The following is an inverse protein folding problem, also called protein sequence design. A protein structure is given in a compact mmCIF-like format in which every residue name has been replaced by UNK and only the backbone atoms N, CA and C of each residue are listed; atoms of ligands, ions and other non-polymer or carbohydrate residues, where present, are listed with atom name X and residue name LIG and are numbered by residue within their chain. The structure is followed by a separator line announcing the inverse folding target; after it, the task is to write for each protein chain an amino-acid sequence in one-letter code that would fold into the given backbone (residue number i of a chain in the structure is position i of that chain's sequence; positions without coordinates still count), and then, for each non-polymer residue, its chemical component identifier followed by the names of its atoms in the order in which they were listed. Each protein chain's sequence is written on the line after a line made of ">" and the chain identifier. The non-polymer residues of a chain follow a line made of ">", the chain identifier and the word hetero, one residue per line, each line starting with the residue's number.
data_IF_836449125435
#
_entry.id   IF_836449125435
#
_cell.length_a   1.000
_cell.length_b   1.000
_cell.length_c   1.000
_cell.angle_alpha   90.00
_cell.angle_beta   90.00
_cell.angle_gamma   90.00
#
_symmetry.space_group_name_H-M   'P 1'
#
loop_
_entity.id
_entity.type
_entity.pdbx_description
1 polymer ?
#
# COMPACT_ATOMS: atom_id res chain seq x y z
N UNK A 1 24.54 -6.16 -6.73
CA UNK A 1 23.39 -5.12 -7.24
C UNK A 1 23.48 -4.03 -5.74
N UNK A 2 23.34 -2.49 -6.13
CA UNK A 2 23.06 -2.00 -5.52
C UNK A 2 22.27 -1.66 -4.46
N UNK A 3 22.12 -1.59 -3.41
CA UNK A 3 21.16 -1.34 -2.64
C UNK A 3 20.48 -0.10 -2.01
N UNK A 4 19.12 0.25 -2.39
CA UNK A 4 18.28 1.15 -2.30
C UNK A 4 17.67 1.15 -1.28
N UNK A 5 17.57 3.09 -1.19
CA UNK A 5 17.53 3.49 0.14
C UNK A 5 16.10 3.90 0.10
N UNK A 6 14.94 3.39 0.95
CA UNK A 6 13.39 3.51 1.11
C UNK A 6 13.13 4.12 2.24
N UNK A 7 12.07 5.36 1.58
CA UNK A 7 11.39 5.78 2.10
C UNK A 7 9.99 5.51 2.20
N UNK A 8 9.16 5.02 3.88
CA UNK A 8 8.06 4.57 3.92
C UNK A 8 7.40 5.25 4.27
N UNK A 9 6.08 6.15 3.42
CA UNK A 9 5.38 6.91 3.86
C UNK A 9 4.07 6.30 4.10
N UNK A 10 3.34 6.85 5.14
CA UNK A 10 2.01 6.47 5.60
C UNK A 10 2.63 5.00 6.37
N UNK A 11 3.50 4.39 6.94
CA UNK A 11 3.54 3.14 6.97
C UNK A 11 3.16 1.89 7.35
N UNK A 12 2.15 2.16 8.48
CA UNK A 12 0.98 1.40 8.53
C UNK A 12 1.72 0.25 9.95
N UNK A 13 1.25 -1.02 9.46
CA UNK A 13 2.05 -2.17 10.00
C UNK A 13 3.50 -2.42 9.14
N UNK A 14 3.98 -0.96 8.28
CA UNK A 14 5.30 -1.61 7.69
C UNK A 14 5.54 -2.78 6.37
N UNK A 15 4.01 -2.70 5.92
CA UNK A 15 4.21 -3.76 5.09
C UNK A 15 5.38 -3.60 3.61
N UNK A 16 5.47 -2.38 3.34
CA UNK A 16 6.21 -1.80 2.62
C UNK A 16 7.31 -2.45 2.83
N UNK A 17 7.90 -1.49 4.17
CA UNK A 17 9.71 -2.10 4.94
C UNK A 17 9.61 -3.34 4.97
N UNK A 18 8.36 -4.52 5.49
CA UNK A 18 8.83 -5.74 5.64
C UNK A 18 8.85 -6.45 4.16
N UNK A 19 8.46 -5.84 3.34
CA UNK A 19 8.77 -6.47 1.84
C UNK A 19 9.95 -6.13 1.26
N UNK A 20 10.55 -4.95 1.48
CA UNK A 20 12.13 -4.03 1.49
C UNK A 20 12.81 -5.52 2.03
N UNK A 21 12.69 -5.66 3.64
CA UNK A 21 13.80 -6.31 3.90
C UNK A 21 13.46 -7.75 3.52
N UNK A 22 12.44 -8.14 3.20
CA UNK A 22 12.47 -9.84 2.19
C UNK A 22 13.09 -9.60 1.17
N UNK A 23 13.09 -8.68 0.10
CA UNK A 23 13.88 -8.24 -0.67
C UNK A 23 15.16 -8.20 -0.76
N UNK A 24 15.90 -7.66 0.77
CA UNK A 24 17.37 -7.69 0.73
C UNK A 24 18.22 -6.71 0.23
N UNK A 25 17.54 -6.22 -0.65
CA UNK A 25 18.15 -5.15 -1.43
C UNK A 25 17.75 -3.27 -1.58
N UNK A 26 16.62 -3.79 -0.66
CA UNK A 26 15.79 -2.42 -0.45
C UNK A 26 16.16 -2.29 1.22
N UNK A 27 16.77 -0.76 1.63
CA UNK A 27 16.54 -0.80 2.86
C UNK A 27 16.26 0.59 3.49
N UNK A 28 14.93 0.49 4.25
CA UNK A 28 14.16 1.28 4.76
C UNK A 28 14.55 2.00 5.75
N UNK A 29 15.18 3.64 5.48
CA UNK A 29 15.87 4.24 6.67
C UNK A 29 14.84 5.19 7.44
N UNK A 30 13.95 5.45 6.68
CA UNK A 30 13.00 6.36 7.36
C UNK A 30 11.74 6.22 6.91
N UNK A 31 10.40 6.69 7.75
CA UNK A 31 9.09 6.36 7.54
C UNK A 31 8.26 7.41 8.19
N UNK A 32 7.16 7.09 7.80
CA UNK A 32 6.10 8.56 8.50
C UNK A 32 4.97 7.48 8.84
N UNK A 33 4.25 7.80 10.09
CA UNK A 33 3.50 7.52 10.78
C UNK A 33 3.01 7.97 11.91
N UNK A 34 1.79 8.39 11.97
CA UNK A 34 0.99 9.31 13.35
C UNK A 34 0.28 8.11 14.21
N UNK A 35 -0.42 7.29 13.80
CA UNK A 35 -0.93 6.43 14.69
C UNK A 35 0.12 5.43 15.49
N UNK A 36 -0.44 5.94 16.95
CA UNK A 36 0.10 5.37 18.38
C UNK A 36 0.68 4.18 18.32
N UNK A 37 -0.03 3.41 17.91
CA UNK A 37 0.09 1.97 17.81
C UNK A 37 0.77 1.00 17.00
N UNK A 38 0.98 1.71 15.43
CA UNK A 38 2.46 1.94 14.75
C UNK A 38 3.25 2.18 14.94
N UNK A 39 3.45 3.80 15.50
CA UNK A 39 4.75 4.06 16.04
C UNK A 39 5.67 2.82 16.71
N UNK A 40 5.03 2.57 18.14
CA UNK A 40 5.66 1.71 19.22
C UNK A 40 6.01 0.33 18.44
N UNK A 41 5.42 -0.21 17.23
CA UNK A 41 5.08 -1.47 16.11
C UNK A 41 6.23 -0.99 15.39
N UNK A 42 6.69 0.15 14.64
CA UNK A 42 8.22 0.39 14.11
C UNK A 42 9.09 0.41 14.78
N UNK A 43 8.99 0.95 16.23
CA UNK A 43 10.14 1.13 16.95
C UNK A 43 10.71 -0.13 17.86
N UNK A 44 9.65 -0.69 18.01
CA UNK A 44 10.14 -2.61 18.03
C UNK A 44 10.81 -2.95 17.33
N UNK A 45 10.13 -3.16 15.76
CA UNK A 45 10.42 -4.21 14.77
C UNK A 45 11.36 -4.01 13.59
N UNK A 46 11.37 -2.68 13.27
CA UNK A 46 11.87 -1.81 12.21
C UNK A 46 13.00 -1.33 12.26
N UNK A 47 13.71 -0.84 13.76
CA UNK A 47 14.59 -0.37 13.76
C UNK A 47 14.76 0.80 13.00
N UNK A 48 13.94 1.78 12.67
CA UNK A 48 14.14 3.20 11.43
C UNK A 48 13.59 4.45 12.47
N UNK A 49 13.68 5.22 11.86
CA UNK A 49 13.30 6.88 12.13
C UNK A 49 12.24 6.56 11.69
N UNK A 50 11.33 7.65 12.70
CA UNK A 50 9.95 7.77 12.19
C UNK A 50 9.97 9.34 12.39
N UNK A 51 9.46 10.15 10.86
CA UNK A 51 9.81 11.58 10.89
C UNK A 51 8.20 12.07 11.36
N UNK A 52 6.90 11.52 11.91
CA UNK A 52 5.45 11.59 12.32
C UNK A 52 4.87 12.03 11.18
N UNK A 53 4.20 12.98 11.45
CA UNK A 53 3.50 13.78 10.21
C UNK A 53 4.16 14.62 8.89
N UNK A 54 3.67 13.34 7.55
CA UNK A 54 4.00 13.52 6.59
C UNK A 54 4.01 15.11 6.16
N UNK A 55 2.79 15.61 6.62
CA UNK A 55 3.03 17.35 6.97
C UNK A 55 3.81 18.39 6.81
N UNK A 56 5.08 18.03 7.65
CA UNK A 56 6.06 18.32 8.41
C UNK A 56 7.37 17.49 7.74
N UNK A 57 7.03 16.21 7.12
CA UNK A 57 8.26 16.01 6.76
C UNK A 57 8.96 16.69 5.65
N UNK A 58 10.32 16.25 4.82
CA UNK A 58 11.07 17.56 4.07
C UNK A 58 10.40 18.70 4.13
N UNK A 59 9.90 19.67 4.94
CA UNK A 59 9.91 20.70 5.06
C UNK A 59 11.05 21.90 5.09
N UNK A 60 11.03 23.31 4.38
CA UNK A 60 12.50 24.01 4.97
C UNK A 60 12.12 24.04 6.51
N UNK A 61 13.28 24.34 7.02
CA UNK A 61 13.77 24.40 8.53
C UNK A 61 12.80 25.81 8.64
N UNK A 62 12.61 27.13 8.26
CA UNK A 62 12.39 28.65 8.36
C UNK A 62 10.48 28.15 8.02
N UNK A 63 9.66 27.01 7.82
CA UNK A 63 8.69 26.54 7.45
C UNK A 63 8.16 25.55 8.66
N UNK A 64 9.37 25.03 9.49
CA UNK A 64 8.65 23.98 9.81
C UNK A 64 7.80 24.48 11.29
N UNK A 65 6.88 23.66 11.26
CA UNK A 65 5.59 23.67 12.56
C UNK A 65 6.02 23.48 13.96
N UNK A 66 7.47 22.36 14.32
CA UNK A 66 7.72 21.80 15.05
C UNK A 66 8.99 22.64 15.59
N UNK A 67 9.91 23.39 14.72
CA UNK A 67 10.83 24.52 15.20
C UNK A 67 10.99 25.37 16.46
N UNK A 68 10.83 25.53 17.42
CA UNK A 68 10.47 26.77 18.22
C UNK A 68 11.97 26.93 18.71
N UNK A 69 11.81 28.60 19.28
CA UNK A 69 13.36 29.18 19.61
C UNK A 69 13.73 28.85 20.74
N UNK A 70 13.33 27.69 21.74
CA UNK A 70 13.63 27.01 22.58
C UNK A 70 14.43 25.93 22.47
N UNK A 71 15.87 25.80 23.03
CA UNK A 71 16.81 24.57 22.80
C UNK A 71 16.08 22.93 22.94
N UNK A 72 15.39 22.59 22.44
CA UNK A 72 14.20 21.68 23.17
C UNK A 72 14.31 20.95 21.54
N UNK A 73 15.05 19.31 21.66
CA UNK A 73 14.75 18.31 20.67
C UNK A 73 13.63 17.77 20.18
N UNK A 74 13.18 18.39 19.19
CA UNK A 74 11.65 17.44 19.28
C UNK A 74 11.54 16.01 19.62
N UNK A 75 12.82 15.00 18.80
CA UNK A 75 12.79 13.83 19.19
C UNK A 75 12.75 13.20 20.78
N UNK A 76 13.13 14.07 21.20
CA UNK A 76 13.48 13.88 22.72
C UNK A 76 11.95 13.59 23.91
N UNK A 77 11.09 14.81 23.41
CA UNK A 77 9.83 14.36 23.92
C UNK A 77 9.13 13.28 23.18
N UNK A 78 9.05 13.56 21.87
CA UNK A 78 8.04 12.98 21.58
C UNK A 78 7.92 11.33 20.76
N UNK A 79 9.18 10.81 20.72
CA UNK A 79 9.91 10.07 19.90
C UNK A 79 10.31 10.18 18.57
N UNK A 80 9.55 11.46 17.95
CA UNK A 80 9.62 11.17 16.47
C UNK A 80 10.89 12.53 16.01
N UNK A 81 11.39 12.22 14.74
CA UNK A 81 12.32 12.52 14.01
C UNK A 81 11.71 13.24 13.52
N UNK A 82 12.55 15.06 13.91
CA UNK A 82 12.14 15.79 12.67
C UNK A 82 13.24 15.84 11.74
N UNK A 83 12.35 15.67 10.30
CA UNK A 83 13.64 15.77 8.83
C UNK A 83 12.88 17.03 8.47
N UNK A 84 14.21 17.42 7.92
CA UNK A 84 13.80 18.97 7.28
C UNK A 84 14.31 18.71 5.74
N UNK A 85 14.44 19.37 4.65
CA UNK A 85 14.36 19.51 3.17
C UNK A 85 16.44 19.46 3.16
N UNK A 86 16.67 20.06 4.28
CA UNK A 86 18.11 20.88 4.22
C UNK A 86 18.75 18.85 4.89
N UNK A 87 18.41 18.70 5.61
CA UNK A 87 18.60 17.44 6.97
C UNK A 87 19.20 16.17 5.00
N UNK A 88 18.38 16.35 4.25
CA UNK A 88 18.82 15.21 3.17
C UNK A 88 20.24 15.89 2.18
N UNK A 89 19.88 17.53 1.93
CA UNK A 89 21.07 17.77 1.31
C UNK A 89 22.42 18.20 2.07
N UNK A 90 22.41 18.30 3.70
CA UNK A 90 23.58 17.93 4.33
C UNK A 90 24.14 16.91 4.62
N UNK A 91 23.23 15.76 4.14
CA UNK A 91 23.53 14.27 4.49
C UNK A 91 23.19 13.95 5.83
N UNK A 92 22.83 14.33 6.47
CA UNK A 92 22.10 14.12 7.80
C UNK A 92 21.56 12.18 7.78
N UNK A 93 20.55 12.75 6.77
CA UNK A 93 19.72 11.28 6.23
C UNK A 93 19.93 11.18 4.85
N UNK A 94 20.27 9.96 4.26
CA UNK A 94 20.39 9.49 3.17
C UNK A 94 18.84 10.02 2.29
N UNK A 95 19.25 10.43 0.74
CA UNK A 95 18.40 10.61 -0.13
C UNK A 95 17.96 9.33 -0.47
N UNK A 96 16.63 9.22 -0.60
CA UNK A 96 15.84 8.21 -0.48
C UNK A 96 16.09 7.67 -2.66
N UNK A 97 15.90 6.37 -2.69
CA UNK A 97 16.19 5.86 -3.88
C UNK A 97 14.61 5.18 -4.49
N UNK A 98 13.86 4.98 -3.39
CA UNK A 98 12.76 4.98 -3.64
C UNK A 98 11.74 5.57 -2.18
N UNK A 99 10.94 5.84 -2.69
CA UNK A 99 9.45 6.02 -2.24
C UNK A 99 8.36 5.34 -1.61
N UNK A 100 7.62 5.28 -1.12
CA UNK A 100 6.48 3.92 -1.02
C UNK A 100 5.24 4.96 -0.51
N UNK A 101 3.82 4.25 -0.38
CA UNK A 101 2.60 5.08 0.27
C UNK A 101 1.19 4.74 0.33
N UNK A 102 0.71 4.62 0.76
CA UNK A 102 -0.70 3.79 1.37
C UNK A 102 -1.36 5.07 1.57
N UNK A 103 -1.46 6.00 0.72
CA UNK A 103 -2.09 7.37 1.67
C UNK A 103 -3.92 7.29 1.76
N UNK A 104 -4.52 7.73 2.75
CA UNK A 104 -5.78 7.48 2.75
C UNK A 104 -6.57 7.56 1.99
N UNK A 105 -7.89 6.67 1.93
CA UNK A 105 -8.68 7.05 0.16
C UNK A 105 -9.64 8.16 0.32
N UNK A 106 -9.68 8.72 1.45
CA UNK A 106 -11.21 9.38 1.63
C UNK A 106 -10.15 11.07 0.89
N UNK A 107 -11.27 10.51 -0.94
CA UNK A 107 -11.63 12.07 -1.82
C UNK A 107 -10.21 12.57 -1.91
N UNK A 108 -9.81 11.95 -3.14
CA UNK A 108 -8.60 12.46 -3.93
C UNK A 108 -9.09 12.76 -5.15
N UNK A 109 -10.34 14.03 -4.64
CA UNK A 109 -10.53 15.26 -6.04
C UNK A 109 -9.72 16.61 -5.70
N UNK A 110 -9.27 16.96 -6.55
CA UNK A 110 -8.66 18.33 -6.10
C UNK A 110 -10.02 19.68 -6.20
N UNK A 111 -9.28 19.62 -4.81
CA UNK A 111 -9.92 21.02 -4.73
C UNK A 111 -9.68 21.93 -5.28
N UNK A 112 -11.28 22.65 -6.03
CA UNK A 112 -11.34 23.65 -6.55
C UNK A 112 -10.36 24.60 -6.30
N UNK A 113 -9.28 24.96 -7.26
CA UNK A 113 -8.69 26.07 -7.03
C UNK A 113 -9.19 27.24 -7.95
N UNK A 114 -10.07 27.62 -7.22
CA UNK A 114 -10.86 29.12 -7.70
C UNK A 114 -11.88 29.84 -6.59
N UNK A 115 -11.14 29.39 -5.16
CA UNK A 115 -11.80 30.10 -4.26
C UNK A 115 -10.52 30.68 -3.17
N UNK A 116 -9.70 31.49 -3.43
CA UNK A 116 -9.03 32.38 -2.22
C UNK A 116 -9.70 32.75 -1.28
N UNK A 117 -10.17 31.62 -0.38
CA UNK A 117 -10.59 31.63 0.92
C UNK A 117 -10.56 30.08 1.68
N UNK A 118 -10.05 30.04 2.34
CA UNK A 118 -10.59 28.72 3.63
C UNK A 118 -10.27 27.14 3.14
N UNK A 119 -9.21 26.91 3.83
CA UNK A 119 -8.69 25.35 3.72
C UNK A 119 -9.80 24.56 4.13
N UNK A 120 -10.47 23.15 3.19
CA UNK A 120 -10.99 22.70 3.64
C UNK A 120 -10.93 21.04 2.63
N UNK A 121 -10.36 20.46 2.71
CA UNK A 121 -9.83 18.97 2.47
C UNK A 121 -8.67 18.18 3.08
N UNK A 122 -8.80 18.00 4.45
CA UNK A 122 -7.90 17.47 5.13
C UNK A 122 -7.25 16.02 4.37
N UNK A 123 -7.88 15.44 4.15
CA UNK A 123 -7.28 13.89 3.61
C UNK A 123 -7.08 14.07 1.93
N UNK A 124 -7.32 15.09 1.26
CA UNK A 124 -7.17 15.31 -0.30
C UNK A 124 -6.03 15.63 -0.29
N UNK A 125 -5.33 16.78 0.95
CA UNK A 125 -3.77 17.15 0.94
C UNK A 125 -3.12 16.37 1.24
N UNK A 126 -3.74 14.85 2.21
CA UNK A 126 -1.67 13.84 2.18
C UNK A 126 -1.25 13.58 1.26
N UNK A 127 -2.11 13.27 -0.16
CA UNK A 127 -1.63 12.78 -1.41
C UNK A 127 -0.94 13.40 -2.28
N UNK A 128 -1.22 14.91 -1.57
CA UNK A 128 -0.30 16.24 -2.18
C UNK A 128 0.66 16.38 -1.47
N UNK A 129 0.77 16.18 -0.01
CA UNK A 129 2.14 16.31 0.52
C UNK A 129 2.98 15.01 0.06
N UNK A 130 2.64 13.75 -0.37
CA UNK A 130 3.14 12.71 -0.77
C UNK A 130 4.22 13.23 -1.92
N UNK A 131 3.23 13.41 -2.90
CA UNK A 131 3.65 14.24 -4.41
C UNK A 131 4.56 15.17 -4.21
N UNK A 132 4.41 16.23 -3.49
CA UNK A 132 5.10 17.27 -2.88
C UNK A 132 6.55 16.74 -2.03
N UNK A 133 6.75 15.86 -1.29
CA UNK A 133 7.95 15.14 -0.89
C UNK A 133 8.47 14.59 -2.63
N UNK A 134 7.57 13.48 -3.18
CA UNK A 134 8.53 13.00 -4.18
C UNK A 134 8.76 14.26 -5.24
N UNK A 135 8.59 15.18 -5.23
CA UNK A 135 8.78 16.18 -6.46
C UNK A 135 10.12 16.69 -5.59
N UNK A 136 10.10 17.36 -4.34
CA UNK A 136 11.08 18.48 -4.02
C UNK A 136 12.62 17.19 -3.59
N UNK A 137 12.38 16.26 -3.28
CA UNK A 137 13.45 15.04 -3.34
C UNK A 137 13.79 14.24 -4.71
N UNK A 138 13.43 14.88 -5.99
CA UNK A 138 13.51 14.12 -7.00
C UNK A 138 13.80 11.99 -7.10
N UNK A 139 13.10 11.85 -6.54
CA UNK A 139 12.88 10.31 -5.94
C UNK A 139 12.96 9.62 -7.06
N UNK A 140 13.94 8.68 -7.94
CA UNK A 140 14.18 7.98 -8.76
C UNK A 140 12.55 7.01 -8.62
N UNK A 141 12.41 6.26 -7.77
CA UNK A 141 10.95 5.07 -7.55
C UNK A 141 10.37 5.76 -6.71
N UNK A 142 8.66 5.39 -6.94
CA UNK A 142 7.74 5.91 -6.49
C UNK A 142 6.32 4.47 -6.39
N UNK A 143 6.45 3.79 -5.30
CA UNK A 143 5.09 2.68 -5.21
C UNK A 143 3.75 3.31 -4.32
N UNK A 144 3.10 3.49 -4.93
CA UNK A 144 1.91 3.67 -4.48
C UNK A 144 0.93 2.74 -4.14
N UNK A 145 -0.17 2.39 -3.16
CA UNK A 145 -1.07 1.25 -3.15
C UNK A 145 -2.54 2.03 -2.21
N UNK A 146 -3.53 1.66 -3.16
CA UNK A 146 -4.96 2.42 -2.48
C UNK A 146 -5.88 1.37 -2.98
N UNK A 147 -7.17 1.21 -1.73
CA UNK A 147 -7.97 0.71 -2.72
C UNK A 147 -8.60 0.96 -4.11
N UNK A 148 -9.46 -0.41 -4.52
CA UNK A 148 -10.12 -0.34 -5.78
C UNK A 148 -10.77 0.83 -6.46
N UNK A 149 -10.96 1.57 -5.26
CA UNK A 149 -12.27 2.93 -5.95
C UNK A 149 -11.05 3.94 -6.61
N UNK A 150 -9.95 4.13 -6.17
CA UNK A 150 -8.96 4.95 -6.44
C UNK A 150 -8.90 5.17 -8.33
N UNK A 151 -9.77 4.15 -8.62
CA UNK A 151 -9.90 4.66 -10.19
C UNK A 151 -10.88 5.30 -10.93
N UNK A 152 -11.73 5.38 -9.77
CA UNK A 152 -12.62 6.67 -10.13
C UNK A 152 -12.83 7.69 -9.00
N UNK A 153 -11.87 7.68 -8.17
CA UNK A 153 -11.58 8.76 -7.59
C UNK A 153 -10.12 9.64 -7.13
N UNK A 154 -9.70 9.60 -8.22
CA UNK A 154 -8.29 10.43 -8.34
C UNK A 154 -7.08 9.88 -8.69
N UNK A 155 -7.15 8.81 -9.31
CA UNK A 155 -6.05 7.85 -10.00
C UNK A 155 -5.38 9.33 -11.04
N UNK A 156 -6.27 9.44 -11.73
CA UNK A 156 -6.25 10.37 -12.94
C UNK A 156 -5.03 11.18 -12.19
N UNK A 157 -5.89 12.37 -11.20
CA UNK A 157 -4.76 12.95 -10.62
C UNK A 157 -3.30 12.74 -10.26
N UNK A 158 -3.54 11.77 -9.84
CA UNK A 158 -2.11 11.30 -9.38
C UNK A 158 -1.04 10.83 -10.45
N UNK A 159 -1.67 9.99 -11.65
CA UNK A 159 -0.92 9.51 -12.36
C UNK A 159 -0.81 11.19 -13.29
N UNK A 160 -1.49 12.03 -13.49
CA UNK A 160 -1.25 13.00 -14.14
C UNK A 160 -0.08 14.12 -13.72
N UNK A 161 0.03 14.53 -12.52
CA UNK A 161 1.04 15.22 -11.72
C UNK A 161 2.43 13.90 -11.26
N UNK A 162 2.64 12.76 -11.45
CA UNK A 162 3.78 12.20 -11.68
C UNK A 162 4.33 12.16 -13.11
N UNK A 163 3.14 12.59 -14.17
CA UNK A 163 3.87 12.87 -15.39
C UNK A 163 4.52 14.09 -15.61
N UNK A 164 3.81 15.32 -15.17
CA UNK A 164 4.05 16.36 -15.11
C UNK A 164 5.63 16.66 -14.54
N UNK A 165 5.78 15.62 -13.33
CA UNK A 165 7.26 15.66 -12.81
C UNK A 165 7.95 14.73 -14.00
N UNK A 166 7.83 14.45 -14.96
CA UNK A 166 8.53 13.93 -15.59
C UNK A 166 8.75 12.26 -15.82
N UNK A 167 7.79 11.32 -14.52
CA UNK A 167 7.74 10.45 -14.24
C UNK A 167 6.65 9.87 -15.35
N UNK A 168 7.07 8.15 -15.81
CA UNK A 168 6.87 6.96 -16.47
C UNK A 168 6.02 6.53 -15.33
N UNK A 169 4.44 6.03 -15.78
CA UNK A 169 3.89 6.03 -14.37
C UNK A 169 3.22 4.58 -15.39
N UNK A 170 2.91 3.71 -14.63
CA UNK A 170 2.54 2.37 -15.08
C UNK A 170 1.65 1.85 -13.42
N UNK A 171 0.27 1.30 -13.34
CA UNK A 171 -0.39 1.11 -12.79
C UNK A 171 -1.49 -0.83 -12.88
N UNK A 172 -1.91 -1.12 -12.23
CA UNK A 172 -2.57 -2.26 -12.11
C UNK A 172 -3.43 -2.58 -10.59
N UNK A 173 -4.34 -3.17 -11.10
CA UNK A 173 -5.23 -3.60 -10.15
C UNK A 173 -5.16 -5.04 -9.76
N UNK A 174 -4.35 -5.20 -8.60
CA UNK A 174 -3.79 -6.66 -8.22
C UNK A 174 -4.86 -7.15 -7.02
N UNK A 175 -5.29 -8.15 -6.94
CA UNK A 175 -6.14 -9.34 -6.31
C UNK A 175 -4.95 -10.07 -5.23
N UNK A 176 -5.91 -10.01 -4.01
CA UNK A 176 -4.95 -11.10 -3.25
C UNK A 176 -4.72 -12.30 -3.50
N UNK A 177 -5.68 -12.85 -4.08
CA UNK A 177 -5.86 -14.19 -5.06
C UNK A 177 -4.96 -14.56 -6.14
N UNK A 178 -4.01 -13.88 -6.52
CA UNK A 178 -2.91 -13.99 -7.88
C UNK A 178 -1.61 -13.98 -6.71
N UNK A 179 -1.67 -13.80 -5.44
CA UNK A 179 -0.51 -14.51 -4.92
C UNK A 179 -1.37 -15.64 -3.51
N UNK A 180 -2.34 -16.40 -3.83
CA UNK A 180 -2.55 -17.38 -2.99
C UNK A 180 -3.01 -17.43 -1.82
N UNK A 181 -3.83 -15.65 -1.43
CA UNK A 181 -4.62 -15.38 -0.70
C UNK A 181 -5.97 -15.70 -0.60
N UNK A 182 -6.40 -16.27 -0.06
CA UNK A 182 -7.85 -16.65 -0.44
C UNK A 182 -9.39 -16.02 0.09
N UNK A 183 -8.91 -14.35 -0.52
CA UNK A 183 -9.94 -13.51 0.34
C UNK A 183 -10.54 -12.73 -1.27
N UNK A 184 -11.36 -12.10 -1.11
CA UNK A 184 -11.97 -10.88 -1.90
C UNK A 184 -10.63 -9.54 -1.56
N UNK A 185 -9.74 -9.01 -1.87
CA UNK A 185 -9.26 -7.71 -1.97
C UNK A 185 -8.23 -7.32 -2.92
N UNK A 186 -9.02 -6.53 -3.69
CA UNK A 186 -8.52 -5.59 -5.11
C UNK A 186 -8.22 -4.75 -4.80
N UNK A 187 -6.38 -4.21 -4.76
CA UNK A 187 -5.92 -2.62 -4.52
C UNK A 187 -5.15 -2.02 -6.50
N UNK A 188 -5.52 -1.41 -6.11
CA UNK A 188 -4.26 -1.00 -7.31
C UNK A 188 -3.34 -0.12 -6.93
N UNK A 189 -2.05 -1.12 -7.42
CA UNK A 189 -0.65 -0.32 -7.38
C UNK A 189 -0.32 0.19 -8.46
N UNK A 190 0.52 1.23 -8.28
CA UNK A 190 1.23 2.24 -9.33
C UNK A 190 2.61 2.06 -8.64
N UNK A 191 3.53 2.03 -10.08
CA UNK A 191 4.63 2.38 -10.11
C UNK A 191 4.81 3.24 -10.82
N UNK A 192 5.37 4.54 -10.64
CA UNK A 192 6.48 5.57 -10.93
C UNK A 192 7.92 5.66 -10.85
N UNK A 193 8.54 5.84 -12.05
CA UNK A 193 9.63 6.47 -12.52
C UNK A 193 10.38 7.00 -13.37
N UNK A 194 11.33 7.86 -12.78
CA UNK A 194 12.05 8.46 -14.03
C UNK A 194 12.86 8.11 -14.84
N UNK A 195 13.14 8.64 -15.87
CA UNK A 195 13.42 8.67 -17.39
C UNK A 195 15.12 7.89 -17.25
N UNK A 196 15.81 8.40 -16.10
CA UNK A 196 17.23 8.18 -15.45
C UNK A 196 17.05 6.74 -14.89
N UNK A 197 16.33 6.41 -14.65
CA UNK A 197 16.08 4.55 -13.89
C UNK A 197 16.53 3.32 -15.15
N UNK A 198 16.98 2.42 -14.33
CA UNK A 198 17.05 1.50 -15.05
C UNK A 198 16.24 0.74 -15.52
N UNK A 199 14.72 0.55 -14.79
CA UNK A 199 13.63 0.11 -14.89
C UNK A 199 13.41 1.00 -16.59
N UNK A 200 13.42 2.67 -16.67
CA UNK A 200 12.76 3.12 -17.88
C UNK A 200 14.00 2.60 -19.25
N UNK A 201 15.19 2.62 -18.74
CA UNK A 201 15.89 2.19 -19.99
C UNK A 201 15.88 0.66 -20.26
N UNK A 202 15.35 -0.13 -19.40
CA UNK A 202 15.68 -1.69 -19.81
C UNK A 202 14.43 -1.65 -20.96
N UNK A 203 13.64 -1.05 -20.89
CA UNK A 203 12.63 -1.24 -21.99
C UNK A 203 11.24 -2.15 -21.80
N UNK A 204 11.13 -2.56 -20.17
CA UNK A 204 10.41 -3.45 -19.87
C UNK A 204 9.55 -2.95 -18.57
N UNK A 205 8.57 -3.75 -18.46
CA UNK A 205 7.32 -2.69 -17.52
C UNK A 205 7.40 -3.58 -15.85
N UNK A 206 7.58 -3.50 -14.96
CA UNK A 206 7.36 -3.82 -13.72
C UNK A 206 6.49 -4.54 -13.68
N UNK A 207 5.20 -4.20 -14.14
CA UNK A 207 3.77 -5.56 -13.45
C UNK A 207 3.81 -6.49 -14.43
N UNK A 208 4.82 -6.55 -15.60
CA UNK A 208 5.20 -7.43 -16.10
C UNK A 208 5.57 -8.69 -15.97
N UNK A 209 6.39 -8.77 -14.86
CA UNK A 209 7.29 -9.23 -14.11
C UNK A 209 6.10 -9.79 -12.87
N UNK A 210 5.16 -8.90 -12.11
CA UNK A 210 4.78 -9.27 -11.47
C UNK A 210 3.52 -10.10 -12.20
N UNK A 211 3.06 -10.00 -13.13
CA UNK A 211 2.40 -10.82 -13.93
C UNK A 211 3.02 -12.50 -14.09
N UNK A 212 3.90 -12.44 -14.25
CA UNK A 212 4.64 -13.79 -14.26
C UNK A 212 5.15 -14.35 -12.47
N UNK A 213 4.99 -13.77 -11.93
CA UNK A 213 4.83 -14.09 -10.60
C UNK A 213 3.57 -14.73 -10.22
N UNK A 214 2.17 -13.93 -10.66
CA UNK A 214 1.14 -14.76 -10.07
C UNK A 214 1.25 -15.60 -11.38
N UNK A 215 1.51 -16.01 -12.81
CA UNK A 215 1.46 -16.94 -13.51
C UNK A 215 2.00 -18.15 -12.89
N UNK A 216 3.08 -18.18 -12.23
CA UNK A 216 3.96 -18.74 -11.59
C UNK A 216 2.85 -19.56 -9.87
N UNK A 217 1.81 -18.83 -10.23
CA UNK A 217 0.63 -19.19 -8.65
C UNK A 217 -0.15 -19.71 -9.03
N UNK A 218 -0.70 -19.40 -10.48
CA UNK A 218 -2.18 -20.08 -10.62
C UNK A 218 -1.83 -21.59 -9.90
N UNK A 219 -1.38 -22.72 -10.36
CA UNK A 219 -1.61 -23.91 -9.67
C UNK A 219 -1.40 -24.18 -8.53
N UNK A 220 -1.37 -23.28 -7.76
CA UNK A 220 -0.28 -23.38 -6.43
C UNK A 220 -1.63 -23.48 -5.62
N UNK A 221 -1.79 -24.03 -4.23
CA UNK A 221 -3.15 -23.82 -3.62
C UNK A 221 -2.86 -22.70 -2.89
N UNK A 222 -4.18 -22.73 -1.89
CA UNK A 222 -4.29 -21.35 -1.47
C UNK A 222 -3.34 -21.24 -0.18
N UNK A 223 -2.21 -20.56 0.48
CA UNK A 223 -1.92 -20.30 1.75
C UNK A 223 -2.64 -20.42 2.85
N UNK A 224 -4.18 -20.44 2.44
CA UNK A 224 -4.44 -21.19 4.11
C UNK A 224 -5.83 -21.62 3.25
N UNK A 225 -6.34 -22.66 3.68
CA UNK A 225 -7.45 -23.16 3.05
C UNK A 225 -8.82 -22.78 3.30
N UNK A 226 -9.67 -22.74 2.08
CA UNK A 226 -10.89 -22.06 2.06
C UNK A 226 -12.11 -22.72 2.84
N UNK A 227 -13.07 -21.54 3.45
CA UNK A 227 -13.88 -22.28 4.08
C UNK A 227 -15.04 -23.64 4.00
N UNK A 228 -15.03 -23.52 3.09
CA UNK A 228 -15.97 -24.98 2.58
C UNK A 228 -14.82 -26.15 2.53
N UNK A 229 -13.63 -25.70 2.68
CA UNK A 229 -12.43 -26.88 2.34
C UNK A 229 -12.11 -27.73 4.14
N UNK A 230 -12.42 -26.57 4.64
CA UNK A 230 -11.08 -26.44 6.41
C UNK A 230 -12.47 -26.00 7.52
N UNK A 231 -13.43 -25.57 7.44
CA UNK A 231 -14.08 -25.52 8.32
C UNK A 231 -14.73 -25.36 9.87
N UNK A 232 -13.87 -26.78 10.23
CA UNK A 232 -13.15 -26.85 11.86
C UNK A 232 -11.91 -26.34 12.38
N UNK A 233 -11.59 -26.46 10.55
CA UNK A 233 -9.33 -25.88 10.90
C UNK A 233 -10.09 -24.25 11.32
N UNK A 234 -10.96 -23.83 10.68
CA UNK A 234 -10.80 -22.37 10.48
C UNK A 234 -11.49 -21.53 11.87
N UNK A 235 -12.29 -22.40 12.60
CA UNK A 235 -13.36 -22.34 13.73
C UNK A 235 -11.86 -22.02 14.84
N UNK A 236 -11.07 -23.58 14.60
CA UNK A 236 -10.42 -23.83 15.43
C UNK A 236 -8.91 -22.51 15.62
N UNK A 237 -8.62 -21.82 14.53
CA UNK A 237 -7.30 -20.75 14.62
C UNK A 237 -8.31 -19.59 14.43
N UNK A 238 -9.69 -19.26 14.09
CA UNK A 238 -9.70 -18.08 13.71
C UNK A 238 -10.67 -17.48 15.34
N UNK A 239 -10.92 -18.27 15.89
CA UNK A 239 -11.53 -17.80 17.35
C UNK A 239 -10.97 -17.77 18.20
N UNK A 240 -10.54 -16.74 19.06
CA UNK A 240 -10.65 -16.31 20.51
C UNK A 240 -11.67 -16.44 20.79
N UNK A 241 -12.05 -17.75 22.09
CA UNK A 241 -13.16 -17.45 23.10
C UNK A 241 -12.63 -16.33 24.07
N UNK A 242 -11.44 -15.96 24.39
CA UNK A 242 -11.77 -14.69 25.19
C UNK A 242 -10.53 -13.85 24.78
N UNK A 243 -11.75 -13.24 23.78
CA UNK A 243 -10.84 -11.57 23.30
C UNK A 243 -9.99 -10.64 24.06
N UNK A 244 -10.70 -10.80 25.02
CA UNK A 244 -10.30 -9.74 26.23
C UNK A 244 -8.95 -9.74 27.01
N UNK A 245 -8.64 -11.25 27.02
CA UNK A 245 -7.08 -11.30 27.76
C UNK A 245 -6.16 -11.24 26.28
N UNK A 246 -6.59 -11.27 25.05
CA UNK A 246 -5.71 -10.30 23.83
C UNK A 246 -5.24 -8.64 23.88
N UNK A 247 -4.19 -8.55 24.50
CA UNK A 247 -3.71 -7.33 24.50
C UNK A 247 -3.73 -6.42 23.31
N UNK A 248 -4.45 -5.36 23.28
CA UNK A 248 -4.15 -4.34 21.63
C UNK A 248 -5.17 -5.44 20.83
N UNK A 249 -6.03 -6.40 20.91
CA UNK A 249 -6.30 -7.09 19.93
C UNK A 249 -7.11 -6.52 18.82
N UNK A 250 -8.04 -5.39 19.25
CA UNK A 250 -8.57 -4.50 18.36
C UNK A 250 -7.92 -3.81 17.49
N UNK A 251 -6.41 -3.07 18.17
CA UNK A 251 -5.59 -2.39 17.12
C UNK A 251 -5.31 -3.32 16.12
N UNK A 252 -4.33 -4.19 16.86
CA UNK A 252 -3.86 -5.25 15.69
C UNK A 252 -5.06 -5.75 14.72
N UNK A 253 -6.13 -6.00 14.78
CA UNK A 253 -6.79 -6.65 13.62
C UNK A 253 -7.02 -5.30 12.83
N UNK A 254 -7.27 -4.42 13.50
CA UNK A 254 -7.93 -2.90 12.47
C UNK A 254 -6.59 -3.01 11.64
N UNK A 255 -5.55 -2.64 12.33
CA UNK A 255 -4.23 -2.16 11.37
C UNK A 255 -4.23 -2.75 10.04
N UNK A 256 -4.39 -4.54 10.75
CA UNK A 256 -4.11 -5.73 10.19
C UNK A 256 -5.42 -5.18 8.67
N UNK A 257 -6.67 -4.94 8.48
CA UNK A 257 -7.71 -4.25 7.76
C UNK A 257 -7.38 -3.27 6.52
N UNK A 258 -6.31 -2.35 7.27
CA UNK A 258 -6.03 -1.19 6.59
C UNK A 258 -5.13 -1.56 5.71
N UNK A 259 -3.55 -2.50 6.18
CA UNK A 259 -2.56 -2.78 5.65
C UNK A 259 -2.84 -3.47 4.39
N UNK A 260 -1.18 -3.64 3.46
CA UNK A 260 -0.84 -3.96 2.21
C UNK A 260 -0.67 -5.70 1.91
N UNK A 261 -0.83 -6.35 1.31
CA UNK A 261 -0.22 -7.52 1.18
C UNK A 261 1.15 -7.46 1.04
N UNK A 262 2.12 -7.94 1.95
CA UNK A 262 3.79 -7.95 1.68
C UNK A 262 4.31 -8.48 0.34
N UNK A 263 3.64 -9.88 0.50
CA UNK A 263 3.80 -10.33 -1.30
C UNK A 263 4.04 -9.34 -2.04
N UNK A 264 2.98 -8.94 -2.73
CA UNK A 264 2.22 -7.87 -3.56
C UNK A 264 3.60 -7.05 -3.46
N UNK A 265 3.88 -6.34 -2.88
CA UNK A 265 4.85 -5.15 -2.52
C UNK A 265 6.45 -5.93 -2.63
N UNK A 266 6.18 -7.23 -2.14
CA UNK A 266 8.15 -7.59 -2.32
C UNK A 266 7.97 -8.06 -3.73
N UNK A 267 7.14 -8.91 -4.53
CA UNK A 267 6.99 -8.67 -5.99
C UNK A 267 7.18 -7.51 -7.40
N UNK A 268 6.85 -6.38 -6.68
CA UNK A 268 7.12 -5.35 -6.74
C UNK A 268 8.46 -4.47 -6.53
N UNK A 269 9.00 -4.81 -5.66
CA UNK A 269 10.63 -4.43 -5.20
C UNK A 269 11.37 -5.46 -5.33
N UNK A 270 10.74 -6.72 -6.31
CA UNK A 270 11.70 -7.72 -7.03
C UNK A 270 12.20 -7.23 -8.34
N UNK A 271 11.35 -6.79 -8.88
CA UNK A 271 10.92 -6.38 -10.21
C UNK A 271 11.43 -5.19 -10.57
N UNK A 272 11.28 -4.01 -9.81
CA UNK A 272 12.33 -2.85 -9.53
C UNK A 272 13.40 -2.97 -9.68
N UNK A 273 14.00 -3.91 -8.30
CA UNK A 273 15.37 -4.25 -7.98
C UNK A 273 16.26 -5.23 -9.40
N UNK A 274 15.34 -5.72 -9.86
CA UNK A 274 15.91 -6.56 -11.17
C UNK A 274 15.87 -6.12 -12.59
N UNK A 275 15.38 -5.06 -12.63
CA UNK A 275 15.41 -4.31 -14.12
C UNK A 275 16.05 -3.23 -13.63
N UNK A 276 16.17 -2.50 -12.78
CA UNK A 276 16.85 -1.76 -12.31
C UNK A 276 18.68 -2.48 -12.45
N UNK A 277 19.17 -3.26 -12.37
CA UNK A 277 20.36 -3.60 -12.98
C UNK A 277 20.44 -4.36 -14.06
N UNK A 278 19.18 -4.39 -15.38
CA UNK A 278 19.63 -4.97 -16.22
C UNK A 278 20.42 -3.93 -17.28
N UNK A 279 21.87 -4.55 -17.65
CA UNK A 279 22.71 -3.94 -18.76
C UNK A 279 22.30 -3.73 -20.25
N UNK A 280 21.27 -4.70 -20.08
CA UNK A 280 20.97 -5.00 -21.90
C UNK A 280 19.48 -3.96 -22.38
N UNK A 281 20.07 -2.77 -23.12
CA UNK A 281 19.32 -2.19 -23.39
C UNK A 281 18.50 -2.65 -24.60
N UNK A 282 17.46 -2.98 -24.26
CA UNK A 282 16.75 -3.60 -25.36
C UNK A 282 15.98 -2.45 -26.11
N UNK A 283 16.19 -2.08 -26.96
CA UNK A 283 15.87 -0.38 -28.02
C UNK A 283 13.98 -1.20 -28.35
N UNK A 284 13.72 -0.58 -27.63
CA UNK A 284 12.37 -0.24 -28.20
C UNK A 284 11.00 -1.26 -28.00
N UNK A 285 11.23 -2.52 -27.30
CA UNK A 285 10.47 -2.99 -26.41
C UNK A 285 9.43 -2.95 -25.43
N UNK A 286 10.13 -1.80 -25.08
CA UNK A 286 8.38 -0.87 -23.80
C UNK A 286 6.68 -1.35 -24.16
N UNK A 287 7.17 -1.43 -25.99
CA UNK A 287 5.41 -1.07 -26.12
C UNK A 287 5.35 -2.15 -27.09
N UNK A 288 6.65 -3.01 -27.74
CA UNK A 288 6.18 -3.91 -28.52
C UNK A 288 5.57 -4.73 -28.37
N UNK A 289 5.44 -5.69 -27.22
CA UNK A 289 5.20 -6.97 -26.43
C UNK A 289 3.90 -7.29 -26.54
N UNK A 290 2.96 -6.10 -26.34
CA UNK A 290 1.50 -6.37 -25.75
C UNK A 290 0.72 -5.25 -26.02
N UNK A 291 1.29 -4.00 -26.67
CA UNK A 291 0.19 -3.15 -27.43
C UNK A 291 0.16 -3.58 -28.97
N UNK A 292 -0.37 -4.51 -28.97
CA UNK A 292 -1.46 -4.90 -29.95
C UNK A 292 -2.36 -3.11 -30.31
N UNK A 293 -1.08 -2.43 -31.47
CA UNK A 293 -1.74 -0.94 -31.67
C UNK A 293 -2.87 -1.55 -33.34
N UNK A 294 -3.33 -2.96 -32.93
CA UNK A 294 -4.31 -3.63 -33.95
C UNK A 294 -5.68 -3.08 -33.31
N UNK A 295 -6.38 -2.17 -34.08
CA UNK A 295 -7.47 -2.23 -34.52
C UNK A 295 -8.47 -3.10 -33.26
N UNK A 296 -8.96 -2.98 -31.72
CA UNK A 296 -9.52 -2.83 -30.59
C UNK A 296 -9.38 -2.23 -29.54
N UNK A 297 -9.85 -0.82 -29.73
CA UNK A 297 -10.29 -0.44 -28.16
C UNK A 297 -8.82 -0.13 -27.65
N UNK A 298 -7.50 0.15 -28.00
CA UNK A 298 -6.53 1.07 -27.24
C UNK A 298 -7.15 2.57 -27.51
N UNK A 299 -7.37 3.06 -26.59
CA UNK A 299 -7.46 4.24 -25.89
C UNK A 299 -6.52 5.12 -25.79
N UNK A 300 -5.87 5.62 -26.82
CA UNK A 300 -4.86 6.96 -26.03
C UNK A 300 -5.87 8.36 -25.81
N UNK A 301 -5.74 8.64 -24.40
CA UNK A 301 -6.03 9.84 -24.04
C UNK A 301 -4.67 10.68 -23.68
N UNK A 302 -5.39 12.25 -24.45
CA UNK A 302 -3.79 13.35 -23.90
C UNK A 302 -4.89 13.76 -22.68
N UNK A 303 -3.93 14.33 -21.82
CA UNK A 303 -4.09 14.94 -20.62
C UNK A 303 -4.63 16.27 -21.14
N UNK A 304 -5.28 16.12 -21.56
CA UNK A 304 -6.29 17.90 -22.96
C UNK A 304 -6.73 18.27 -21.53
N UNK A 305 -6.60 19.33 -20.14
CA UNK A 305 -7.31 19.32 -19.50
C UNK A 305 -8.73 19.09 -18.99
N UNK A 306 -8.87 17.85 -19.48
CA UNK A 306 -9.99 17.01 -18.84
C UNK A 306 -9.98 15.84 -18.32
N UNK A 307 -10.64 15.69 -17.19
CA UNK A 307 -10.38 15.17 -16.34
C UNK A 307 -10.98 13.74 -16.58
N UNK A 308 -10.24 12.36 -16.48
CA UNK A 308 -10.81 11.19 -16.78
C UNK A 308 -11.39 10.58 -15.54
N UNK A 309 -12.80 10.54 -15.50
CA UNK A 309 -13.83 9.84 -14.52
C UNK A 309 -13.80 9.12 -13.91
N UNK A 310 -13.55 7.38 -14.91
CA UNK A 310 -12.96 6.31 -14.82
C UNK A 310 -11.50 5.67 -15.21
N UNK A 311 -10.16 6.04 -14.49
CA UNK A 311 -9.69 5.20 -15.10
C UNK A 311 -9.58 3.45 -15.55
N UNK A 312 -8.73 3.26 -16.19
CA UNK A 312 -8.41 1.50 -16.61
C UNK A 312 -8.22 0.92 -15.69
N UNK A 313 -8.20 -0.41 -15.09
CA UNK A 313 -8.24 -0.90 -14.08
C UNK A 313 -6.25 -1.47 -14.18
N UNK A 314 -5.70 -0.90 -15.45
CA UNK A 314 -4.11 -0.81 -15.77
C UNK A 314 -3.98 -0.06 -16.95
N UNK A 315 -2.62 0.48 -17.05
CA UNK A 315 -2.40 0.97 -17.65
C UNK A 315 -0.57 1.59 -17.48
N UNK A 316 -0.35 2.35 -18.99
CA UNK A 316 1.22 3.12 -18.72
C UNK A 316 0.80 4.83 -18.92
N UNK A 317 1.61 5.31 -18.60
CA UNK A 317 1.65 6.93 -18.56
C UNK A 317 2.73 7.12 -18.88
N UNK A 318 2.83 8.17 -20.01
CA UNK A 318 4.03 8.52 -20.35
C UNK A 318 3.94 10.16 -20.78
N UNK A 319 4.38 11.30 -20.26
CA UNK A 319 4.13 12.45 -20.66
C UNK A 319 2.70 12.88 -20.96
N UNK A 320 1.99 13.26 -22.18
CA UNK A 320 -0.08 13.55 -21.76
C UNK A 320 -0.50 11.94 -22.21
N UNK A 321 0.24 11.08 -22.42
CA UNK A 321 -0.26 10.02 -23.24
C UNK A 321 -0.38 8.70 -22.09
N UNK A 322 -2.13 8.24 -22.50
CA UNK A 322 -1.85 6.54 -21.57
C UNK A 322 -2.39 5.50 -22.37
N UNK A 323 -1.87 4.92 -22.03
CA UNK A 323 -1.66 3.09 -23.01
C UNK A 323 -2.52 2.47 -21.90
N UNK A 324 -3.46 2.11 -22.42
CA UNK A 324 -3.87 0.50 -21.61
C UNK A 324 -4.75 -0.64 -22.84
N UNK A 325 -4.48 -1.72 -22.41
CA UNK A 325 -4.67 -3.16 -22.50
C UNK A 325 -5.95 -3.45 -21.78
N UNK A 326 -7.10 -3.92 -22.11
CA UNK A 326 -8.10 -4.37 -21.47
C UNK A 326 -8.00 -5.14 -20.13
N UNK A 327 -8.58 -5.14 -19.16
CA UNK A 327 -8.38 -5.99 -17.38
C UNK A 327 -7.20 -7.31 -17.62
N UNK A 328 -6.29 -7.07 -16.95
CA UNK A 328 -5.65 -8.38 -16.97
C UNK A 328 -6.17 -9.46 -15.42
N UNK A 329 -6.58 -10.51 -16.27
CA UNK A 329 -7.12 -11.63 -15.74
C UNK A 329 -6.42 -12.28 -14.34
N UNK A 330 -4.97 -12.41 -15.08
CA UNK A 330 -4.22 -12.75 -13.78
C UNK A 330 -3.93 -12.31 -12.51
N UNK A 331 -4.13 -11.13 -12.35
CA UNK A 331 -3.62 -10.23 -11.73
C UNK A 331 -5.06 -9.27 -11.34
N UNK A 332 -6.12 -8.84 -11.47
CA UNK A 332 -7.20 -8.76 -11.42
C UNK A 332 -8.32 -10.03 -11.65
N UNK A 333 -7.99 -10.92 -11.06
CA UNK A 333 -9.08 -12.36 -10.98
C UNK A 333 -10.22 -12.05 -10.69
N UNK A 334 -11.23 -12.28 -11.42
CA UNK A 334 -12.57 -12.24 -11.48
C UNK A 334 -12.88 -13.25 -10.26
N UNK A 335 -14.10 -12.95 -9.55
CA UNK A 335 -14.61 -12.97 -8.16
C UNK A 335 -15.38 -14.51 -8.69
N UNK A 336 -15.77 -14.78 -9.98
CA UNK A 336 -16.00 -16.25 -10.75
C UNK A 336 -15.17 -17.25 -10.64
N UNK A 337 -13.91 -17.10 -10.50
CA UNK A 337 -12.51 -18.00 -11.23
C UNK A 337 -12.68 -18.70 -9.77
N UNK A 338 -13.11 -18.46 -8.59
CA UNK A 338 -12.78 -19.47 -7.35
C UNK A 338 -14.22 -18.93 -6.27
N UNK A 339 -14.80 -19.76 -6.29
CA UNK A 339 -15.83 -20.16 -5.52
C UNK A 339 -15.41 -20.52 -3.97
N UNK A 340 -16.23 -20.03 -2.71
CA UNK A 340 -16.15 -20.27 -1.54
C UNK A 340 -15.03 -18.84 -0.89
N UNK A 341 -14.08 -18.18 -1.67
CA UNK A 341 -13.57 -17.34 -1.30
C UNK A 341 -13.73 -16.04 0.09
N UNK A 342 -13.01 -16.14 0.70
CA UNK A 342 -13.28 -15.08 2.09
C UNK A 342 -13.52 -13.84 1.58
N UNK A 343 -14.64 -13.01 2.20
CA UNK A 343 -14.80 -11.51 2.29
C UNK A 343 -13.01 -11.29 2.98
N UNK A 344 -12.51 -10.04 2.23
CA UNK A 344 -11.24 -9.49 2.95
C UNK A 344 -11.33 -9.52 4.66
N UNK A 345 -10.43 -8.83 5.37
CA UNK A 345 -10.45 -8.33 6.82
C UNK A 345 -10.66 -6.67 6.43
N UNK A 346 -11.62 -6.37 7.25
CA UNK A 346 -12.11 -5.15 7.17
C UNK A 346 -11.26 -4.41 8.95
N UNK A 347 -10.99 -2.82 8.50
CA UNK A 347 -10.64 -2.28 9.34
C UNK A 347 -11.44 -2.40 11.12
N UNK A 348 -12.69 -2.61 10.68
CA UNK A 348 -13.69 -2.40 11.90
C UNK A 348 -13.74 -3.90 12.69
N UNK A 349 -13.28 -4.94 12.38
CA UNK A 349 -13.39 -6.61 12.01
C UNK A 349 -12.95 -6.77 13.32
N UNK A 350 -12.38 -6.04 14.05
CA UNK A 350 -11.18 -6.21 15.41
C UNK A 350 -12.06 -5.27 16.36
N UNK A 351 -13.12 -4.60 16.08
CA UNK A 351 -14.16 -3.69 17.16
C UNK A 351 -15.19 -4.85 17.39
N UNK A 352 -15.59 -5.93 16.11
CA UNK A 352 -16.66 -7.00 16.74
C UNK A 352 -16.31 -8.44 17.73
N UNK A 353 -17.03 -8.78 17.79
CA UNK A 353 -17.39 -10.47 18.41
C UNK A 353 -18.46 -11.17 17.45
N UNK A 354 -18.22 -12.57 17.98
CA UNK A 354 -19.04 -13.28 17.04
C UNK A 354 -20.51 -13.60 17.61
N UNK A 355 -21.02 -12.49 18.92
CA UNK A 355 -22.01 -12.47 19.68
C UNK A 355 -23.12 -11.40 18.68
N UNK A 356 -22.71 -10.90 17.78
CA UNK A 356 -24.15 -9.96 17.38
C UNK A 356 -24.57 -10.96 15.98
N UNK A 357 -25.68 -11.05 16.24
CA UNK A 357 -26.36 -11.72 15.28
C UNK A 357 -27.02 -10.80 14.61
N UNK A 358 -26.96 -9.78 14.76
CA UNK A 358 -27.55 -8.39 13.52
C UNK A 358 -26.46 -8.70 12.58
N UNK A 359 -25.15 -9.62 12.40
CA UNK A 359 -23.85 -8.68 11.16
C UNK A 359 -24.64 -10.03 10.11
N UNK A 360 -24.81 -11.07 10.81
CA UNK A 360 -25.46 -11.96 9.22
C UNK A 360 -26.83 -11.35 8.28
N UNK A 361 -27.38 -10.59 9.36
CA UNK A 361 -28.92 -10.20 8.17
C UNK A 361 -28.57 -8.77 7.46
N UNK A 362 -27.37 -8.09 7.42
CA UNK A 362 -26.94 -6.65 6.64
C UNK A 362 -27.57 -6.93 5.54
N UNK A 363 -27.74 -6.22 4.39
CA UNK A 363 -28.07 -6.03 3.67
C UNK A 363 -26.36 -6.02 2.59
N UNK A 364 -25.75 -6.69 1.62
CA UNK A 364 -24.68 -6.81 0.98
C UNK A 364 -23.90 -7.63 1.94
N UNK A 365 -23.17 -8.37 1.22
CA UNK A 365 -22.28 -9.65 1.88
C UNK A 365 -21.92 -9.57 3.23
N UNK A 366 -21.77 -10.85 4.17
CA UNK A 366 -22.01 -10.80 5.21
C UNK A 366 -20.57 -9.90 5.97
N UNK A 367 -21.24 -9.11 7.01
CA UNK A 367 -20.19 -7.59 7.37
C UNK A 367 -18.85 -7.92 7.67
N UNK A 368 -17.99 -8.13 6.69
CA UNK A 368 -16.42 -8.36 6.53
C UNK A 368 -15.99 -9.80 7.23
N UNK A 369 -14.78 -10.45 7.10
CA UNK A 369 -14.30 -11.22 7.70
C UNK A 369 -15.28 -12.27 8.86
N UNK A 370 -15.81 -11.14 10.10
CA UNK A 370 -16.47 -12.12 10.75
C UNK A 370 -17.49 -12.78 10.36
N UNK A 371 -18.30 -11.99 9.98
CA UNK A 371 -19.40 -12.30 9.18
C UNK A 371 -19.11 -13.35 8.42
N UNK A 372 -18.78 -14.51 8.23
CA UNK A 372 -18.39 -15.05 7.30
C UNK A 372 -17.65 -16.12 8.49
N UNK A 373 -17.00 -16.36 9.47
CA UNK A 373 -16.99 -17.11 10.39
C UNK A 373 -18.11 -17.31 11.32
N UNK A 374 -18.84 -16.09 11.40
CA UNK A 374 -19.98 -16.64 12.09
C UNK A 374 -20.61 -17.56 11.57
N UNK A 375 -20.77 -17.60 9.83
CA UNK A 375 -21.84 -18.50 9.13
C UNK A 375 -21.16 -19.71 9.28
N UNK A 376 -19.94 -20.27 9.54
CA UNK A 376 -19.47 -21.63 10.29
C UNK A 376 -19.62 -21.86 10.84
N UNK A 377 -20.26 -20.81 12.21
CA UNK A 377 -20.59 -21.49 13.35
C UNK A 377 -19.82 -20.62 14.82
N UNK A 378 -19.20 -19.77 14.46
CA UNK A 378 -18.94 -19.25 15.56
C UNK A 378 -19.93 -18.05 16.10
N UNK A 379 -19.93 -18.44 17.60
CA UNK A 379 -21.38 -17.92 18.25
C UNK A 379 -20.73 -17.17 19.65
N UNK A 380 -19.27 -17.18 20.27
CA UNK A 380 -18.40 -16.62 21.31
C UNK A 380 -17.48 -16.10 20.86
N UNK A 381 -16.73 -15.62 21.66
CA UNK A 381 -15.11 -14.97 20.99
C UNK A 381 -15.34 -13.52 20.12
N UNK A 382 -14.09 -13.58 19.77
CA UNK A 382 -13.82 -12.80 18.70
C UNK A 382 -12.67 -13.55 17.78
N UNK A 383 -12.44 -12.91 16.52
CA UNK A 383 -11.15 -13.17 15.54
C UNK A 383 -10.16 -12.89 16.69
N UNK A 384 -8.94 -14.01 16.44
CA UNK A 384 -7.90 -14.12 16.79
C UNK A 384 -6.55 -13.70 15.80
N UNK A 385 -6.00 -12.40 16.20
CA UNK A 385 -5.05 -11.80 15.80
C UNK A 385 -4.17 -12.53 14.54
N UNK A 386 -3.40 -13.62 15.35
CA UNK A 386 -2.48 -14.36 14.11
C UNK A 386 -3.14 -15.09 12.90
N UNK A 387 -4.64 -15.49 13.16
CA UNK A 387 -4.98 -15.57 12.28
C UNK A 387 -5.18 -14.53 10.91
N UNK A 388 -4.97 -13.25 10.70
CA UNK A 388 -5.46 -12.01 10.58
C UNK A 388 -4.32 -12.09 10.20
N UNK A 389 -2.96 -12.17 10.86
CA UNK A 389 -2.09 -12.12 10.32
C UNK A 389 -1.07 -12.76 9.26
N UNK A 390 -1.56 -14.41 8.92
CA UNK A 390 -1.33 -15.18 7.95
C UNK A 390 -2.51 -14.92 6.89
N UNK A 391 -3.61 -14.63 7.60
CA UNK A 391 -4.64 -14.44 6.10
C UNK A 391 -3.62 -12.94 5.68
N UNK A 392 -3.21 -12.46 6.38
CA UNK A 392 -3.08 -10.79 5.07
C UNK A 392 -1.69 -11.10 4.64
N UNK A 393 -0.98 -12.39 5.30
CA UNK A 393 0.48 -12.57 4.99
C UNK A 393 1.45 -11.62 5.73
N UNK A 394 1.01 -11.92 6.77
CA UNK A 394 2.14 -11.09 7.62
C UNK A 394 2.68 -12.15 8.57
N UNK A 395 4.23 -12.17 8.82
CA UNK A 395 4.50 -13.24 9.84
C UNK A 395 3.39 -13.01 11.35
N UNK A 396 3.47 -14.42 11.88
CA UNK A 396 3.19 -14.47 13.23
C UNK A 396 3.67 -13.53 14.29
N UNK A 397 3.18 -13.01 14.96
CA UNK A 397 3.23 -12.17 16.07
C UNK A 397 3.73 -10.71 15.31
N UNK A 398 3.67 -10.29 14.19
CA UNK A 398 3.80 -9.44 13.45
C UNK A 398 3.28 -8.28 13.74
N UNK A 399 1.79 -8.15 14.65
CA UNK A 399 1.27 -7.06 15.12
C UNK A 399 1.05 -7.15 16.93
N UNK A 400 2.12 -8.30 17.09
CA UNK A 400 2.26 -8.24 18.99
C UNK A 400 3.46 -7.02 19.46
N UNK A 401 3.21 -6.56 20.55
CA UNK A 401 3.77 -5.11 21.19
C UNK A 401 4.26 -6.11 22.68
N UNK A 402 5.32 -5.91 22.93
CA UNK A 402 5.83 -6.21 24.25
C UNK A 402 5.16 -5.78 25.34
N UNK A 403 5.08 -6.66 26.54
CA UNK A 403 4.05 -6.17 27.12
C UNK A 403 4.58 -4.94 28.21
N UNK A 404 5.56 -4.39 28.49
CA UNK A 404 6.19 -2.88 28.78
C UNK A 404 5.43 -1.89 27.61
N UNK A 405 4.97 -2.23 26.47
CA UNK A 405 5.02 -1.12 25.47
C UNK A 405 3.29 -0.76 25.26
N UNK A 406 2.77 -1.84 26.44
CA UNK A 406 1.31 -1.64 25.99
C UNK A 406 0.42 -0.91 26.80
N UNK A 407 1.44 -0.30 28.18
CA UNK A 407 0.87 1.04 29.53
C UNK A 407 0.22 1.70 28.69
N UNK A 408 0.54 2.51 28.15
CA UNK A 408 0.47 4.00 27.52
C UNK A 408 -0.18 4.18 26.36
N UNK A 409 -0.66 2.57 25.59
CA UNK A 409 -1.88 2.79 24.11
C UNK A 409 -3.01 2.58 24.14
N UNK A 410 -3.86 2.92 25.56
CA UNK A 410 -4.94 2.69 26.10
C UNK A 410 -5.77 3.66 25.88
#
# INVERSE_FOLDING_TARGET
>A
MRRMQHLDMFTGLGGFSLAAKQNGFIDTFLCSETDPYNNRLIDEKFNMDNAGDICDLAVSLRNHSAMTEDDIVPCEETGLSTITYEDFFEGVVPFPDIATGGFPCQNVTSANVKDSSGIEGEQSSLVQEQLRIIEDLDIPYCVFENAERLNSKGLDHIVARLCDMGYIVEWETISATAFNYPHYRHRVYLVAYLPSTGVARSGRRVFDRVRQVALANLDKPFKMPLLSEAPNWILDHAVCETPKSIKLRTKRINALGNAIIPDIAKAIFDSIIMLDNTTESMTNTFFTDSVNVGERDGYEFKFDNKRINVMPTRGVALSDAIYSDGKCELLNVPKQRYEGLFSTLLRKDGNNNFTCKSRLNRPGKLGGLVGEIMGIGANTGGLHPHFCEAFMGYPLDHTALPAHLTQSAA
#
